data_IF_052437765568
#
_entry.id   IF_052437765568
#
_cell.length_a   1.000
_cell.length_b   1.000
_cell.length_c   1.000
_cell.angle_alpha   90.00
_cell.angle_beta   90.00
_cell.angle_gamma   90.00
#
_symmetry.space_group_name_H-M   'P 1'
#
loop_
_entity.id
_entity.type
_entity.pdbx_description
1 polymer ?
#
# COMPACT_ATOMS: atom_id res chain seq x y z
N UNK A 1 -14.80 29.34 12.10
CA UNK A 1 -12.97 29.66 11.88
C UNK A 1 -12.54 28.98 12.79
N UNK A 2 -12.18 27.59 12.20
CA UNK A 2 -11.39 26.38 12.52
C UNK A 2 -10.42 26.01 11.74
N UNK A 3 -9.23 26.17 11.91
CA UNK A 3 -7.95 25.80 11.02
C UNK A 3 -7.76 24.42 11.14
N UNK A 4 -7.81 23.62 9.69
CA UNK A 4 -7.33 22.50 9.02
C UNK A 4 -5.94 22.50 9.26
N UNK A 5 -5.46 21.42 9.78
CA UNK A 5 -4.37 20.31 9.85
C UNK A 5 -4.31 20.02 8.97
N UNK A 6 -2.95 20.95 8.42
CA UNK A 6 -2.32 19.93 7.06
C UNK A 6 -1.15 18.77 7.77
N UNK A 7 -1.88 17.65 7.08
CA UNK A 7 -0.75 16.32 7.88
C UNK A 7 0.45 17.12 7.06
N UNK A 8 1.37 16.81 8.12
CA UNK A 8 3.14 16.88 7.34
C UNK A 8 3.50 15.85 6.71
N UNK A 9 4.50 15.93 5.32
CA UNK A 9 4.76 14.99 4.62
C UNK A 9 5.44 14.37 4.82
N UNK A 10 5.58 12.71 4.98
CA UNK A 10 5.94 11.78 4.84
C UNK A 10 7.85 12.09 4.56
N UNK A 11 8.96 12.55 5.06
CA UNK A 11 10.15 12.81 4.69
C UNK A 11 10.68 11.46 4.94
N UNK A 12 10.88 10.90 3.50
CA UNK A 12 11.92 9.65 3.44
C UNK A 12 13.72 9.89 4.00
N UNK A 13 13.97 10.10 5.42
CA UNK A 13 15.53 10.57 5.18
C UNK A 13 16.31 9.28 4.41
N UNK A 14 17.21 9.62 4.10
CA UNK A 14 18.20 9.29 3.07
C UNK A 14 18.98 8.37 4.20
N UNK A 15 19.16 7.03 4.40
CA UNK A 15 20.42 6.02 4.83
C UNK A 15 21.43 6.27 3.72
N UNK A 16 22.19 6.48 5.06
CA UNK A 16 24.00 6.19 4.28
C UNK A 16 24.57 5.34 4.50
N UNK A 17 24.48 4.36 3.24
CA UNK A 17 25.71 3.12 2.58
C UNK A 17 24.59 2.51 1.76
N UNK A 18 25.09 2.86 0.67
CA UNK A 18 24.70 2.08 -1.04
C UNK A 18 25.75 1.02 -1.36
N UNK A 19 25.16 -0.86 -1.11
CA UNK A 19 25.47 -1.16 -2.54
C UNK A 19 24.91 -1.54 -3.40
N UNK A 20 25.90 -1.13 -3.88
CA UNK A 20 25.48 -0.92 -5.84
C UNK A 20 25.60 -2.02 -6.08
N UNK A 21 24.51 -2.47 -6.93
CA UNK A 21 24.20 -4.14 -7.70
C UNK A 21 23.83 -3.44 -9.50
N UNK A 22 24.73 -4.41 -9.95
CA UNK A 22 25.22 -3.97 -11.35
C UNK A 22 24.42 -5.06 -12.35
N UNK A 23 23.55 -4.03 -13.07
CA UNK A 23 22.55 -4.70 -14.44
C UNK A 23 23.30 -4.22 -15.34
N UNK A 24 22.93 -4.55 -16.69
CA UNK A 24 23.96 -4.08 -17.48
C UNK A 24 22.92 -5.05 -18.93
N UNK A 25 22.42 -3.95 -20.13
CA UNK A 25 22.44 -2.91 -20.56
C UNK A 25 21.60 -1.96 -20.85
N UNK A 26 21.38 -0.89 -20.04
CA UNK A 26 20.49 0.54 -20.09
C UNK A 26 20.30 1.04 -18.50
N UNK A 27 21.34 1.06 -17.96
CA UNK A 27 21.53 1.48 -17.19
C UNK A 27 20.48 2.87 -15.75
N UNK A 28 19.31 2.10 -15.75
CA UNK A 28 18.43 2.88 -14.50
C UNK A 28 19.46 2.57 -13.43
N UNK A 29 19.98 3.83 -12.99
CA UNK A 29 20.84 3.66 -11.81
C UNK A 29 19.90 3.58 -10.74
N UNK A 30 19.16 2.05 -9.99
CA UNK A 30 18.32 2.44 -9.10
C UNK A 30 19.17 2.93 -7.75
N UNK A 31 18.36 3.35 -6.77
CA UNK A 31 19.09 3.70 -5.33
C UNK A 31 17.97 3.16 -4.64
N UNK A 32 18.46 1.87 -3.74
CA UNK A 32 17.55 1.20 -2.51
C UNK A 32 16.93 2.38 -1.62
N UNK A 33 16.28 2.87 -1.67
CA UNK A 33 15.37 4.07 -0.65
C UNK A 33 14.97 3.13 0.62
N UNK A 34 14.02 2.06 0.73
CA UNK A 34 13.72 1.09 1.13
C UNK A 34 13.39 -0.35 1.22
N UNK A 35 13.47 -1.20 2.27
CA UNK A 35 13.18 -2.48 2.06
C UNK A 35 11.56 -2.70 2.62
N UNK A 36 10.86 -3.51 1.98
CA UNK A 36 9.71 -3.61 2.04
C UNK A 36 9.34 -5.49 2.56
N UNK A 37 9.00 -6.04 3.19
CA UNK A 37 8.97 -7.98 3.86
C UNK A 37 7.82 -7.81 3.13
N UNK A 38 6.91 -7.65 3.20
CA UNK A 38 5.35 -8.22 3.24
C UNK A 38 4.59 -7.37 1.62
N UNK A 39 4.04 -6.09 1.83
CA UNK A 39 3.68 -5.75 0.57
C UNK A 39 3.37 -4.44 0.43
N UNK A 40 3.17 -3.33 -0.17
CA UNK A 40 3.02 -1.92 -0.50
C UNK A 40 2.15 -1.76 -1.42
N UNK A 41 1.18 -0.86 -1.03
CA UNK A 41 -0.32 -0.50 -1.28
C UNK A 41 -0.06 0.94 -2.32
N UNK A 42 -0.48 1.43 -3.03
CA UNK A 42 -0.56 2.81 -3.48
C UNK A 42 -2.22 3.19 -3.75
N UNK A 43 -2.83 3.97 -3.13
CA UNK A 43 -4.36 4.17 -3.93
C UNK A 43 -5.48 4.02 -2.66
N UNK A 44 -6.36 2.89 -2.86
CA UNK A 44 -7.81 3.28 -2.17
C UNK A 44 -6.92 2.71 -0.43
N UNK A 45 -6.02 1.15 -1.07
CA UNK A 45 -5.74 1.09 0.78
C UNK A 45 -5.06 1.76 1.16
N UNK A 46 -3.82 2.58 0.65
CA UNK A 46 -3.34 3.52 1.16
C UNK A 46 -4.13 4.20 2.39
N UNK A 47 -4.91 4.88 1.46
CA UNK A 47 -5.74 6.11 2.42
C UNK A 47 -6.76 4.84 3.31
N UNK A 48 -7.47 3.90 3.40
CA UNK A 48 -7.99 3.03 4.59
C UNK A 48 -7.11 3.09 5.41
N UNK A 49 -5.67 2.60 5.05
CA UNK A 49 -4.54 2.27 6.21
C UNK A 49 -4.32 3.32 6.67
N UNK A 50 -3.91 4.51 5.89
CA UNK A 50 -3.82 5.66 6.92
C UNK A 50 -5.03 6.19 7.68
N UNK A 51 -5.95 6.41 7.16
CA UNK A 51 -7.54 6.57 8.04
C UNK A 51 -7.77 5.08 9.38
N UNK A 52 -6.98 4.30 9.23
CA UNK A 52 -6.77 3.08 10.47
C UNK A 52 -5.80 3.49 11.25
N UNK A 53 -4.68 3.50 10.47
CA UNK A 53 -3.60 4.21 11.70
C UNK A 53 -3.86 5.16 12.26
N UNK A 54 -4.67 6.86 11.73
CA UNK A 54 -4.52 7.94 12.66
C UNK A 54 -5.77 7.07 14.03
N UNK A 55 -7.10 6.40 13.26
CA UNK A 55 -7.96 6.11 14.34
C UNK A 55 -6.72 5.16 15.63
N UNK A 56 -6.28 4.68 15.48
CA UNK A 56 -5.37 3.72 16.53
C UNK A 56 -4.99 4.10 17.15
N UNK A 57 -4.20 5.32 16.97
CA UNK A 57 -3.14 6.56 17.15
C UNK A 57 -4.03 7.09 18.64
N UNK A 58 -5.34 7.43 18.04
CA UNK A 58 -6.44 8.23 19.02
C UNK A 58 -6.89 7.28 19.85
N UNK A 59 -6.95 5.80 19.77
CA UNK A 59 -7.86 5.29 20.42
C UNK A 59 -7.27 3.59 20.39
N UNK A 60 -5.90 3.73 21.02
CA UNK A 60 -5.26 1.75 21.52
C UNK A 60 -5.99 1.25 21.94
N UNK A 61 -6.54 1.54 22.86
CA UNK A 61 -7.03 0.57 23.66
C UNK A 61 -8.57 -0.23 23.24
N UNK A 62 -9.23 0.27 21.63
CA UNK A 62 -9.98 -0.06 21.41
C UNK A 62 -9.55 -1.10 19.88
N UNK A 63 -7.79 -1.17 19.80
CA UNK A 63 -7.77 -1.67 18.30
C UNK A 63 -6.87 -3.15 18.55
N UNK A 64 -7.13 -3.61 20.26
CA UNK A 64 -6.28 -4.90 20.53
C UNK A 64 -6.84 -6.40 19.82
N UNK A 65 -8.09 -6.30 19.49
CA UNK A 65 -8.76 -7.49 18.50
C UNK A 65 -8.51 -7.25 17.29
N UNK A 66 -7.96 -8.46 16.39
CA UNK A 66 -7.90 -8.46 14.89
C UNK A 66 -9.46 -8.63 14.36
N UNK A 67 -10.32 -9.15 15.13
CA UNK A 67 -11.81 -8.95 14.49
C UNK A 67 -11.97 -8.10 14.59
N UNK A 68 -11.55 -7.06 15.35
CA UNK A 68 -12.70 -5.51 15.63
C UNK A 68 -11.96 -4.61 14.70
N UNK A 69 -10.44 -5.17 13.98
CA UNK A 69 -9.70 -4.77 13.35
C UNK A 69 -9.95 -4.69 11.93
N UNK A 70 -10.28 -5.78 11.35
CA UNK A 70 -10.78 -6.24 10.58
C UNK A 70 -12.03 -5.23 10.18
N UNK A 71 -13.10 -5.74 10.95
CA UNK A 71 -14.76 -5.07 11.05
C UNK A 71 -13.68 -3.40 10.34
N UNK A 72 -13.44 -2.66 11.59
CA UNK A 72 -13.08 -1.58 11.36
C UNK A 72 -12.34 -1.29 9.94
N UNK A 73 -11.66 -2.04 9.44
CA UNK A 73 -11.15 -1.70 7.94
C UNK A 73 -12.27 -1.98 7.03
N UNK A 74 -13.49 -3.04 7.01
CA UNK A 74 -14.27 -3.06 6.46
C UNK A 74 -15.34 -1.68 6.66
N UNK A 75 -15.51 -1.30 7.60
CA UNK A 75 -16.49 0.30 7.44
C UNK A 75 -16.07 1.06 6.93
N UNK A 76 -14.60 1.45 6.75
CA UNK A 76 -13.25 2.51 6.13
C UNK A 76 -13.44 2.04 4.57
N UNK A 77 -13.52 1.00 4.45
CA UNK A 77 -13.07 0.73 3.05
C UNK A 77 -14.67 0.65 2.40
N UNK A 78 -15.36 0.62 3.21
CA UNK A 78 -17.27 0.82 2.58
C UNK A 78 -17.53 2.07 2.01
N UNK A 79 -17.20 2.60 3.01
CA UNK A 79 -17.05 4.57 2.88
C UNK A 79 -16.31 5.48 1.29
N UNK A 80 -15.28 4.10 1.55
CA UNK A 80 -14.14 4.74 0.68
C UNK A 80 -14.71 4.32 -0.98
N UNK A 81 -15.50 3.41 -1.27
CA UNK A 81 -16.14 2.74 -2.37
C UNK A 81 -17.20 3.58 -2.63
N UNK A 82 -17.93 4.21 -1.70
CA UNK A 82 -18.94 4.99 -1.86
C UNK A 82 -18.63 5.99 -2.25
N UNK A 83 -17.40 6.83 -1.59
CA UNK A 83 -17.05 8.29 -1.88
C UNK A 83 -16.31 8.00 -2.57
N UNK A 84 -15.53 7.25 -3.54
CA UNK A 84 -14.57 6.46 -4.87
C UNK A 84 -13.66 7.46 -5.26
N UNK A 85 -12.83 8.27 -4.00
CA UNK A 85 -11.74 9.07 -3.89
C UNK A 85 -10.95 8.56 -4.53
N UNK A 86 -10.03 7.41 -5.26
CA UNK A 86 -9.22 7.07 -5.93
C UNK A 86 -9.79 6.39 -6.98
N UNK A 87 -10.45 6.37 -7.90
CA UNK A 87 -11.08 6.68 -9.23
C UNK A 87 -9.73 6.98 -9.93
N UNK A 88 -9.67 5.90 -11.26
CA UNK A 88 -9.18 6.93 -12.08
C UNK A 88 -7.27 6.95 -11.87
N UNK A 89 -7.34 6.14 -11.04
CA UNK A 89 -5.55 5.38 -10.77
C UNK A 89 -4.51 5.77 -11.40
N UNK A 90 -5.49 4.52 -12.69
CA UNK A 90 -4.48 4.15 -13.86
C UNK A 90 -4.15 5.37 -14.90
N UNK A 91 -5.03 6.50 -14.59
CA UNK A 91 -4.61 8.02 -15.84
C UNK A 91 -3.18 8.75 -14.96
N UNK A 92 -2.81 8.34 -13.74
CA UNK A 92 -1.74 8.85 -12.47
C UNK A 92 -0.88 8.16 -12.46
N UNK A 93 -0.71 7.00 -12.84
CA UNK A 93 0.54 6.16 -12.45
C UNK A 93 0.68 5.51 -13.99
N UNK A 94 2.11 5.19 -14.11
CA UNK A 94 2.73 4.33 -15.03
C UNK A 94 3.10 2.74 -13.94
N UNK A 95 2.85 2.02 -14.91
CA UNK A 95 3.24 0.65 -14.46
C UNK A 95 4.52 0.18 -15.22
N UNK A 96 5.48 -0.22 -15.01
CA UNK A 96 6.71 -0.97 -15.89
C UNK A 96 7.30 -1.91 -15.06
N UNK A 97 6.95 -3.10 -15.25
CA UNK A 97 7.70 -4.32 -15.35
C UNK A 97 9.22 -5.03 -16.03
N UNK A 98 10.05 -5.05 -15.25
CA UNK A 98 11.21 -5.30 -15.97
C UNK A 98 11.49 -4.84 -17.51
N UNK A 99 11.49 -3.44 -17.54
CA UNK A 99 11.47 -2.27 -18.85
C UNK A 99 10.38 -2.75 -19.55
N UNK A 100 9.31 -3.26 -19.55
CA UNK A 100 7.81 -3.33 -20.17
C UNK A 100 7.18 -2.66 -19.25
N UNK A 101 6.42 -1.94 -20.17
CA UNK A 101 5.48 -0.92 -19.84
C UNK A 101 4.08 -1.83 -19.52
N UNK A 102 3.53 -1.52 -18.59
CA UNK A 102 1.86 -2.35 -18.54
C UNK A 102 0.91 -1.64 -18.56
N UNK A 103 -0.37 -2.05 -19.64
CA UNK A 103 -1.46 -0.51 -19.59
C UNK A 103 -2.04 -1.15 -18.20
N UNK A 104 -2.47 -0.43 -17.66
CA UNK A 104 -3.52 -0.28 -16.40
C UNK A 104 -4.96 -0.47 -16.29
N UNK A 105 -5.47 -1.44 -16.24
CA UNK A 105 -7.09 -1.38 -16.12
C UNK A 105 -7.95 0.05 -15.56
N UNK A 106 -9.32 -0.15 -15.36
CA UNK A 106 -9.64 1.12 -14.74
C UNK A 106 -9.62 0.74 -13.27
N UNK A 107 -8.83 1.41 -12.06
CA UNK A 107 -8.80 0.64 -11.21
C UNK A 107 -8.29 1.81 -9.84
N UNK A 108 -8.31 1.71 -8.86
CA UNK A 108 -8.55 2.40 -7.25
C UNK A 108 -7.46 2.31 -6.39
N UNK A 109 -6.62 1.10 -7.30
CA UNK A 109 -5.60 0.57 -5.35
C UNK A 109 -4.45 -0.31 -6.85
N UNK A 110 -3.24 -0.37 -6.10
CA UNK A 110 -2.26 -1.08 -6.33
C UNK A 110 -1.56 -1.69 -5.50
N UNK A 111 -1.10 -3.00 -5.55
CA UNK A 111 -0.58 -3.57 -4.11
C UNK A 111 0.74 -4.54 -5.09
N UNK A 112 1.78 -4.28 -4.24
CA UNK A 112 2.96 -5.08 -4.66
C UNK A 112 3.05 -6.18 -3.34
N UNK A 113 3.24 -7.55 -3.79
CA UNK A 113 3.16 -8.40 -2.86
C UNK A 113 4.37 -9.10 -3.24
N UNK A 114 4.87 -9.55 -1.59
CA UNK A 114 6.23 -9.89 -1.37
C UNK A 114 5.90 -11.47 -0.99
N UNK A 115 4.81 -11.44 0.10
CA UNK A 115 4.25 -12.76 0.34
C UNK A 115 2.93 -13.23 -0.41
N UNK A 116 2.30 -14.52 -0.15
CA UNK A 116 1.23 -14.48 -0.66
C UNK A 116 -0.04 -14.08 -0.48
N UNK A 117 -0.24 -13.56 0.83
CA UNK A 117 -1.04 -13.08 1.63
C UNK A 117 -1.18 -11.19 1.64
N UNK A 118 -2.69 -10.81 1.54
CA UNK A 118 -2.84 -9.77 1.84
C UNK A 118 -4.11 -9.32 2.66
N UNK A 119 -4.32 -7.51 2.97
CA UNK A 119 -5.88 -7.65 3.18
C UNK A 119 -6.13 -8.26 4.81
N UNK A 120 -5.43 -8.86 5.40
CA UNK A 120 -5.61 -9.48 6.78
C UNK A 120 -4.99 -10.83 6.78
N UNK A 121 -4.70 -11.18 5.56
CA UNK A 121 -4.45 -12.79 5.15
C UNK A 121 -5.48 -13.27 4.20
N UNK A 122 -5.81 -12.30 3.44
CA UNK A 122 -6.62 -13.02 2.00
C UNK A 122 -5.17 -13.48 0.83
N UNK A 123 -5.39 -14.48 0.53
CA UNK A 123 -4.52 -15.35 -0.29
C UNK A 123 -5.49 -14.88 -1.81
N UNK A 124 -4.40 -13.99 -2.36
CA UNK A 124 -4.77 -13.17 -3.69
C UNK A 124 -4.35 -14.17 -4.93
N UNK A 125 -3.34 -15.10 -5.05
CA UNK A 125 -2.82 -16.26 -5.93
C UNK A 125 -3.23 -17.83 -6.33
N UNK A 126 -4.02 -18.18 -5.57
CA UNK A 126 -4.91 -18.93 -5.17
C UNK A 126 -3.67 -20.06 -5.23
N UNK A 127 -4.27 -21.25 -4.07
CA UNK A 127 -3.64 -22.42 -3.51
C UNK A 127 -4.49 -22.60 -2.20
N UNK A 128 -4.88 -23.88 -2.38
CA UNK A 128 -5.71 -24.63 -1.53
C UNK A 128 -4.82 -24.82 0.07
N UNK A 129 -5.82 -24.35 0.64
CA UNK A 129 -5.38 -25.21 2.55
C UNK A 129 -5.21 -26.77 1.53
N UNK A 130 -4.03 -26.99 1.80
CA UNK A 130 -3.45 -29.03 1.88
C UNK A 130 -2.28 -28.86 1.63
N UNK A 131 -1.44 -28.29 2.68
CA UNK A 131 0.19 -28.85 2.55
C UNK A 131 0.53 -28.93 4.34
N UNK A 132 0.01 -29.67 5.02
CA UNK A 132 0.10 -30.24 6.10
C UNK A 132 -0.90 -30.96 6.39
#
# INVERSE_FOLDING_TARGET
PGSLSLTSPIVLEKPESLHTVTFSEDTVQCSEKCVMNNYFGIGLDAKISLEFNNKRDEHPKKCSSRTKNMMWYGVLGTKELVQKTYKNLEQRVQLECDGVPMSLPSLQGLAVLNIPSYAGGINFWGGTKEDN
#
